data_IF_100977583090
#
_entry.id   IF_100977583090
#
_cell.length_a   1.000
_cell.length_b   1.000
_cell.length_c   1.000
_cell.angle_alpha   90.00
_cell.angle_beta   90.00
_cell.angle_gamma   90.00
#
_symmetry.space_group_name_H-M   'P 1'
#
loop_
_entity.id
_entity.type
_entity.pdbx_description
1 polymer ?
#
# COMPACT_ATOMS: atom_id res chain seq x y z
N UNK A 1 20.31 2.58 -34.81
CA UNK A 1 20.55 2.59 -33.47
C UNK A 1 20.60 3.87 -32.49
N UNK A 2 19.70 4.07 -31.78
CA UNK A 2 19.75 5.40 -31.22
C UNK A 2 20.30 4.99 -29.78
N UNK A 3 21.43 5.47 -29.00
CA UNK A 3 22.17 5.20 -28.01
C UNK A 3 20.91 5.40 -26.57
N UNK A 4 21.14 5.28 -25.99
CA UNK A 4 20.42 5.44 -24.80
C UNK A 4 20.15 6.59 -24.29
N UNK A 5 21.65 7.53 -24.35
CA UNK A 5 22.12 8.12 -23.80
C UNK A 5 21.42 9.82 -24.67
N UNK A 6 21.27 9.19 -25.76
CA UNK A 6 20.75 10.50 -26.90
C UNK A 6 19.38 10.27 -26.95
N UNK A 7 18.21 9.82 -25.76
CA UNK A 7 17.28 9.51 -25.05
C UNK A 7 16.77 10.49 -24.24
N UNK A 8 17.53 11.24 -23.53
CA UNK A 8 17.64 11.74 -22.06
C UNK A 8 16.54 12.65 -22.24
N UNK A 9 16.32 13.99 -23.13
CA UNK A 9 15.36 14.63 -22.90
C UNK A 9 14.08 14.01 -22.99
N UNK A 10 13.61 12.74 -24.32
CA UNK A 10 12.50 11.95 -24.08
C UNK A 10 12.32 11.55 -22.30
N UNK A 11 13.11 10.87 -22.01
CA UNK A 11 13.38 10.43 -20.71
C UNK A 11 12.39 10.96 -19.96
N UNK A 12 13.53 12.56 -19.25
CA UNK A 12 13.15 13.40 -18.37
C UNK A 12 11.23 13.96 -18.47
N UNK A 13 10.96 14.34 -20.13
CA UNK A 13 9.78 14.90 -20.47
C UNK A 13 8.83 13.76 -20.04
N UNK A 14 8.86 12.37 -20.72
CA UNK A 14 7.78 11.45 -20.18
C UNK A 14 8.16 11.69 -18.67
N UNK A 15 9.28 11.36 -17.69
CA UNK A 15 8.42 11.25 -16.36
C UNK A 15 8.24 12.14 -16.16
N UNK A 16 8.35 13.32 -16.35
CA UNK A 16 7.18 14.72 -15.44
C UNK A 16 5.77 14.36 -16.31
N UNK A 17 5.84 14.18 -17.42
CA UNK A 17 4.17 13.72 -17.97
C UNK A 17 3.60 12.53 -17.19
N UNK A 18 4.64 11.49 -17.02
CA UNK A 18 3.62 10.53 -16.60
C UNK A 18 3.52 10.46 -14.81
N UNK A 19 4.43 10.99 -14.45
CA UNK A 19 3.86 11.29 -13.05
C UNK A 19 3.32 12.54 -12.50
N UNK A 20 3.06 13.50 -13.23
CA UNK A 20 1.71 14.45 -13.20
C UNK A 20 0.66 13.63 -13.34
N UNK A 21 0.29 13.50 -14.65
CA UNK A 21 -0.91 12.65 -15.36
C UNK A 21 -1.37 11.48 -13.83
N UNK A 22 -0.29 10.64 -13.65
CA UNK A 22 -0.70 9.72 -12.52
C UNK A 22 -0.97 9.87 -11.46
N UNK A 23 -0.69 11.36 -10.70
CA UNK A 23 -0.77 11.70 -9.51
C UNK A 23 -2.41 12.13 -9.88
N UNK A 24 -2.57 13.28 -10.83
CA UNK A 24 -4.03 13.54 -11.39
C UNK A 24 -5.28 12.42 -11.05
N UNK A 25 -4.92 11.07 -11.81
CA UNK A 25 -5.44 10.39 -11.82
C UNK A 25 -5.26 9.46 -10.64
N UNK A 26 -5.01 9.36 -9.65
CA UNK A 26 -4.75 8.78 -7.84
C UNK A 26 -5.56 9.71 -7.40
N UNK A 27 -5.84 11.17 -7.38
CA UNK A 27 -6.83 11.96 -6.90
C UNK A 27 -7.63 12.11 -7.03
N UNK A 28 -7.99 11.95 -8.38
CA UNK A 28 -9.29 12.47 -9.26
C UNK A 28 -9.88 10.93 -9.05
N UNK A 29 -10.19 10.23 -9.43
CA UNK A 29 -10.26 8.58 -9.27
C UNK A 29 -10.73 7.64 -8.35
N UNK A 30 -11.69 7.25 -8.24
CA UNK A 30 -12.57 6.97 -6.51
C UNK A 30 -12.04 5.30 -6.41
N UNK A 31 -11.50 4.68 -7.04
CA UNK A 31 -10.80 3.69 -6.95
C UNK A 31 -10.90 2.97 -5.91
N UNK A 32 -10.21 3.79 -4.68
CA UNK A 32 -10.16 2.72 -3.54
C UNK A 32 -11.13 3.60 -2.36
N UNK A 33 -12.12 4.14 -3.13
CA UNK A 33 -12.86 4.61 -1.76
C UNK A 33 -13.82 3.63 -0.83
N UNK A 34 -14.07 2.74 -1.21
CA UNK A 34 -14.71 1.58 -0.59
C UNK A 34 -13.81 0.90 0.15
N UNK A 35 -12.25 0.73 -0.11
CA UNK A 35 -11.47 -0.07 0.45
C UNK A 35 -11.17 -0.24 1.93
N UNK A 36 -11.35 0.73 2.38
CA UNK A 36 -11.19 1.23 3.77
C UNK A 36 -12.79 2.41 4.20
N UNK A 37 -12.74 1.61 5.84
CA UNK A 37 -14.14 2.04 6.62
C UNK A 37 -13.80 3.09 7.88
N UNK A 38 -14.39 3.79 8.26
CA UNK A 38 -14.36 4.49 9.93
C UNK A 38 -14.45 3.28 10.76
N UNK A 39 -13.74 2.85 11.65
CA UNK A 39 -14.09 2.06 12.42
C UNK A 39 -15.21 2.38 13.27
N UNK A 40 -16.55 1.73 13.75
CA UNK A 40 -17.77 1.85 14.70
C UNK A 40 -16.94 2.41 16.03
N UNK A 41 -17.33 3.08 16.84
CA UNK A 41 -16.68 3.72 17.63
C UNK A 41 -14.77 3.69 18.25
N UNK A 42 -14.50 4.48 17.06
CA UNK A 42 -13.15 4.08 16.48
C UNK A 42 -11.78 4.81 17.53
N UNK A 43 -12.30 5.74 18.78
CA UNK A 43 -11.45 5.87 19.62
C UNK A 43 -11.22 5.11 20.53
N UNK A 44 -12.38 4.51 21.04
CA UNK A 44 -12.43 2.93 21.89
C UNK A 44 -11.94 1.94 21.47
N UNK A 45 -12.20 1.86 19.75
CA UNK A 45 -11.09 0.46 19.65
C UNK A 45 -9.55 0.66 19.32
N UNK A 46 -9.87 1.64 18.79
CA UNK A 46 -8.02 2.07 18.80
C UNK A 46 -6.96 2.45 19.91
N UNK A 47 -7.64 2.92 21.10
CA UNK A 47 -7.21 2.64 22.46
C UNK A 47 -6.98 1.62 23.38
N UNK A 48 -8.47 0.29 22.65
CA UNK A 48 -7.89 -1.08 23.01
C UNK A 48 -6.88 -1.81 22.32
N UNK A 49 -6.93 -1.38 21.12
CA UNK A 49 -5.48 -1.80 20.12
C UNK A 49 -4.50 -1.01 20.94
N UNK A 50 -4.53 -0.11 21.46
CA UNK A 50 -2.92 0.82 22.12
C UNK A 50 -2.82 -0.01 23.73
N UNK A 51 -3.28 0.10 23.69
CA UNK A 51 -3.75 -0.30 25.31
C UNK A 51 -3.11 -2.09 25.38
N UNK A 52 -3.54 -2.91 24.86
CA UNK A 52 -2.97 -4.66 24.20
C UNK A 52 -1.61 -4.30 23.75
N UNK A 53 -0.71 -3.32 23.78
CA UNK A 53 0.07 -3.03 22.87
C UNK A 53 1.03 -3.73 21.48
N UNK A 54 -0.03 -3.76 20.68
CA UNK A 54 -0.06 -4.33 19.39
C UNK A 54 0.91 -3.10 18.76
N UNK A 55 1.81 -3.72 18.31
CA UNK A 55 3.09 -3.34 17.56
C UNK A 55 2.72 -3.27 15.95
N UNK A 56 3.22 -2.28 14.59
CA UNK A 56 3.33 -2.29 14.02
C UNK A 56 4.11 -3.46 13.21
N UNK A 57 3.24 -4.30 12.24
CA UNK A 57 3.64 -5.85 11.67
C UNK A 57 2.70 -6.21 10.66
N UNK A 58 3.26 -6.92 9.51
CA UNK A 58 2.35 -7.29 8.48
C UNK A 58 1.35 -7.60 8.40
N UNK A 59 0.77 -8.76 8.53
CA UNK A 59 -0.73 -8.60 8.91
C UNK A 59 -1.02 -9.84 10.24
N UNK A 60 -1.97 -8.79 11.39
CA UNK A 60 -2.77 -9.60 12.22
C UNK A 60 -3.56 -10.36 12.13
N UNK A 61 -3.65 -12.27 11.94
CA UNK A 61 -5.18 -12.56 11.93
C UNK A 61 -5.61 -12.40 13.33
N UNK A 62 -6.93 -12.52 13.46
CA UNK A 62 -7.61 -13.16 14.39
C UNK A 62 -8.74 -13.65 14.54
N UNK A 63 -9.55 -14.09 14.94
CA UNK A 63 -8.39 -14.59 15.83
C UNK A 63 -7.24 -15.96 15.50
N UNK A 64 -6.35 -15.22 16.28
CA UNK A 64 -5.01 -15.65 15.68
C UNK A 64 -5.40 -17.87 15.97
N UNK A 65 -4.70 -18.71 14.79
CA UNK A 65 -4.68 -19.60 15.16
C UNK A 65 -3.34 -20.85 14.01
N UNK A 66 -2.74 -22.12 14.70
CA UNK A 66 -2.31 -22.58 13.41
C UNK A 66 -2.74 -23.23 12.09
N UNK A 67 -2.15 -24.00 11.09
CA UNK A 67 -2.87 -24.34 10.19
C UNK A 67 -3.20 -25.83 10.86
N UNK A 68 -2.56 -26.51 12.22
CA UNK A 68 -3.12 -28.07 12.43
C UNK A 68 -4.58 -27.52 13.27
N UNK A 69 -4.57 -26.34 13.45
CA UNK A 69 -6.04 -26.01 14.78
C UNK A 69 -6.79 -26.09 13.95
N UNK A 70 -7.08 -25.90 12.82
CA UNK A 70 -7.69 -24.94 11.94
C UNK A 70 -9.48 -25.31 12.13
N UNK A 71 -9.14 -26.81 11.86
CA UNK A 71 -10.28 -27.91 12.11
C UNK A 71 -10.75 -27.83 13.20
N UNK A 72 -10.00 -27.61 14.47
CA UNK A 72 -10.61 -27.99 15.73
C UNK A 72 -11.85 -27.01 16.14
N UNK A 73 -12.72 -27.83 17.02
CA UNK A 73 -14.06 -27.05 17.43
C UNK A 73 -13.26 -25.78 18.54
N UNK A 74 -12.59 -25.89 19.36
CA UNK A 74 -12.57 -24.60 19.98
C UNK A 74 -12.07 -23.04 18.92
N UNK A 75 -11.57 -23.69 17.62
CA UNK A 75 -10.74 -22.29 16.99
C UNK A 75 -11.95 -22.23 15.77
N UNK A 76 -12.87 -23.46 15.42
CA UNK A 76 -14.31 -22.88 14.70
C UNK A 76 -15.05 -22.00 15.60
N UNK A 77 -15.49 -22.07 16.59
CA UNK A 77 -16.53 -21.69 17.24
C UNK A 77 -16.00 -20.09 18.00
N UNK A 78 -14.79 -20.02 18.04
CA UNK A 78 -14.09 -18.71 17.91
C UNK A 78 -14.31 -17.59 16.85
N UNK A 79 -14.08 -18.78 15.61
CA UNK A 79 -14.40 -18.06 14.28
C UNK A 79 -15.63 -17.58 13.55
N UNK A 80 -16.78 -18.56 14.62
CA UNK A 80 -18.30 -18.32 14.34
C UNK A 80 -18.48 -17.30 15.28
N UNK A 81 -18.10 -16.90 16.09
CA UNK A 81 -18.36 -15.78 17.04
C UNK A 81 -18.11 -14.77 16.95
N UNK A 82 -16.58 -14.54 16.15
CA UNK A 82 -16.25 -13.57 15.56
C UNK A 82 -15.87 -12.26 16.49
N UNK A 83 -15.15 -11.14 16.46
CA UNK A 83 -15.10 -11.13 14.72
C UNK A 83 -13.88 -11.73 14.01
N UNK A 84 -13.82 -11.79 12.60
CA UNK A 84 -12.63 -12.58 12.03
C UNK A 84 -11.78 -11.39 11.03
N UNK A 85 -10.76 -11.45 11.00
CA UNK A 85 -9.91 -10.49 9.85
C UNK A 85 -8.70 -10.56 10.12
N UNK A 86 -8.41 -9.35 9.41
CA UNK A 86 -6.81 -8.93 9.40
C UNK A 86 -6.78 -7.71 10.17
N UNK A 87 -5.51 -7.68 10.30
CA UNK A 87 -5.30 -6.31 11.33
C UNK A 87 -3.75 -5.96 10.71
N UNK A 88 -3.44 -4.90 9.80
CA UNK A 88 -2.34 -4.69 9.48
C UNK A 88 -2.09 -3.08 10.53
N UNK A 89 -0.99 -2.74 11.19
CA UNK A 89 -0.52 -1.67 12.16
C UNK A 89 0.50 -0.92 11.10
N UNK A 90 0.11 0.20 10.36
CA UNK A 90 1.26 1.37 10.28
C UNK A 90 2.18 1.80 11.65
N UNK A 91 3.17 2.46 10.87
CA UNK A 91 3.94 3.07 12.11
C UNK A 91 2.83 4.23 12.28
N UNK A 92 3.55 5.05 13.63
CA UNK A 92 2.58 5.70 14.26
C UNK A 92 3.31 7.40 13.85
N UNK A 93 2.27 8.15 13.48
CA UNK A 93 2.62 9.45 12.65
C UNK A 93 1.51 9.86 11.63
N UNK A 94 1.90 11.12 11.14
CA UNK A 94 1.22 11.46 10.13
C UNK A 94 1.71 10.65 8.72
N UNK A 95 1.39 10.70 7.71
CA UNK A 95 1.24 10.08 6.36
C UNK A 95 3.30 10.63 5.82
N UNK A 96 3.82 10.30 5.47
CA UNK A 96 5.45 10.47 4.90
C UNK A 96 5.26 10.93 3.37
N UNK A 97 4.08 11.89 2.99
CA UNK A 97 3.74 12.15 1.72
C UNK A 97 4.97 12.94 0.40
N UNK A 98 5.36 13.37 1.09
CA UNK A 98 7.05 14.08 0.40
C UNK A 98 7.72 13.25 -0.09
N UNK A 99 8.54 12.06 1.43
CA UNK A 99 9.46 10.81 0.95
C UNK A 99 8.42 9.93 -0.47
N UNK A 100 7.67 9.78 -0.07
CA UNK A 100 6.69 8.83 -0.93
C UNK A 100 6.39 9.41 -2.56
N UNK A 101 5.76 10.98 -2.92
CA UNK A 101 6.37 11.26 -4.24
C UNK A 101 7.84 11.23 -4.43
N UNK A 102 8.65 11.38 -3.75
CA UNK A 102 10.13 11.61 -4.11
C UNK A 102 10.86 10.05 -4.76
N UNK A 103 9.83 8.89 -3.97
CA UNK A 103 10.32 7.35 -4.48
C UNK A 103 9.53 7.23 -5.64
N UNK A 104 8.25 7.66 -5.86
CA UNK A 104 7.33 7.61 -6.73
C UNK A 104 8.14 8.22 -8.16
N UNK A 105 8.58 9.57 -8.21
CA UNK A 105 9.51 10.10 -9.23
C UNK A 105 10.85 9.46 -9.51
N UNK A 106 11.09 8.94 -8.78
CA UNK A 106 12.32 8.17 -9.46
C UNK A 106 11.73 7.02 -10.25
N UNK A 107 10.85 6.65 -9.56
CA UNK A 107 10.51 5.33 -10.05
C UNK A 107 9.61 5.32 -11.71
N UNK A 108 9.24 6.92 -11.36
CA UNK A 108 8.97 7.66 -13.20
C UNK A 108 10.11 7.43 -14.24
N UNK A 109 11.17 7.57 -13.03
CA UNK A 109 12.31 7.53 -14.66
C UNK A 109 13.21 6.51 -14.28
N UNK A 110 12.62 5.19 -13.83
CA UNK A 110 13.13 4.03 -13.99
C UNK A 110 12.36 3.29 -15.18
N UNK A 111 10.98 3.93 -15.13
CA UNK A 111 10.03 3.47 -16.19
C UNK A 111 10.37 3.98 -17.21
N UNK A 112 10.77 5.36 -17.18
CA UNK A 112 10.74 5.89 -18.59
C UNK A 112 12.16 5.11 -19.49
N UNK A 113 13.24 5.20 -18.32
CA UNK A 113 14.85 4.42 -19.04
C UNK A 113 14.31 2.86 -19.54
N UNK A 114 12.92 2.13 -19.11
CA UNK A 114 12.77 0.98 -19.64
C UNK A 114 11.75 0.98 -20.85
N UNK A 115 11.01 1.86 -20.85
CA UNK A 115 10.42 2.24 -22.25
C UNK A 115 11.13 2.84 -23.07
N UNK A 116 11.92 3.85 -23.24
CA UNK A 116 12.82 4.24 -23.92
C UNK A 116 14.42 3.00 -24.74
N UNK A 117 14.08 2.15 -23.82
CA UNK A 117 15.47 0.82 -23.88
C UNK A 117 14.72 0.22 -25.48
N UNK A 118 13.24 0.55 -25.66
CA UNK A 118 12.61 -0.21 -26.88
C UNK A 118 12.71 0.30 -27.70
N UNK A 119 13.83 1.63 -28.01
CA UNK A 119 13.59 2.14 -29.04
C UNK A 119 15.45 2.15 -29.44
N UNK A 120 15.93 1.16 -28.53
CA UNK A 120 17.71 1.26 -28.91
C UNK A 120 17.95 -0.03 -29.24
N UNK A 121 16.79 -0.32 -30.43
CA UNK A 121 17.40 -1.48 -31.42
C UNK A 121 18.31 -1.68 -32.16
#
# INVERSE_FOLDING_TARGET
MIPLTALWFPILLSTVIVFVASSIMHMVLPYHKSDYRMLPDEDRVTDAIRSAGVTRGPAYFFPYFSFKEMKSAPVVERLKRGPVGLLTVLPSGPPAIGKNLVQWFVYCIVVSVFAASLATA
#
